data_IF_973705785145
#
_entry.id   IF_973705785145
#
_cell.length_a   1.000
_cell.length_b   1.000
_cell.length_c   1.000
_cell.angle_alpha   90.00
_cell.angle_beta   90.00
_cell.angle_gamma   90.00
#
_symmetry.space_group_name_H-M   'P 1'
#
loop_
_entity.id
_entity.type
_entity.pdbx_description
1 polymer ?
#
# COMPACT_ATOMS: atom_id res chain seq x y z
N UNK A 1 7.99 -7.36 1.69
CA UNK A 1 8.20 -6.77 2.76
C UNK A 1 9.95 -6.44 3.45
N UNK A 2 10.56 -7.25 3.75
CA UNK A 2 12.77 -6.37 3.85
C UNK A 2 12.70 -5.55 2.77
N UNK A 3 12.74 -5.62 1.51
CA UNK A 3 13.01 -4.39 0.28
C UNK A 3 12.24 -2.45 1.10
N UNK A 4 10.88 -2.99 1.58
CA UNK A 4 10.88 -2.19 1.60
C UNK A 4 10.68 -1.22 3.30
N UNK A 5 10.71 -2.36 4.07
CA UNK A 5 11.23 -1.46 5.51
C UNK A 5 12.67 -0.88 5.11
N UNK A 6 13.73 -1.64 4.24
CA UNK A 6 15.34 -1.17 3.61
C UNK A 6 15.31 -0.04 3.53
N UNK A 7 14.05 0.28 2.43
CA UNK A 7 13.93 1.71 1.99
C UNK A 7 13.50 2.99 2.94
N UNK A 8 12.22 2.22 3.48
CA UNK A 8 11.92 3.07 4.67
C UNK A 8 12.91 3.44 5.66
N UNK A 9 13.81 3.01 5.60
CA UNK A 9 14.92 3.32 6.58
C UNK A 9 16.08 4.14 6.35
N UNK A 10 16.30 3.68 4.99
CA UNK A 10 17.58 4.79 3.91
C UNK A 10 16.46 6.28 3.74
N UNK A 11 15.01 6.16 3.53
CA UNK A 11 14.55 7.50 3.40
C UNK A 11 14.48 8.44 4.67
N UNK A 12 14.18 7.73 5.96
CA UNK A 12 13.96 8.15 7.09
C UNK A 12 15.03 8.14 8.42
N UNK A 13 16.53 8.23 7.82
CA UNK A 13 17.92 8.14 8.75
C UNK A 13 17.69 8.63 9.63
N UNK A 14 16.46 9.44 9.54
CA UNK A 14 16.80 10.94 11.03
C UNK A 14 15.84 10.75 12.01
N UNK A 15 14.54 10.18 11.55
CA UNK A 15 13.75 9.69 12.05
C UNK A 15 13.70 8.58 13.33
N UNK A 16 14.50 8.54 14.54
CA UNK A 16 14.99 7.96 15.36
C UNK A 16 13.81 6.75 16.02
N UNK A 17 12.96 7.70 16.10
CA UNK A 17 11.46 6.86 16.71
C UNK A 17 10.90 5.43 15.52
N UNK A 18 11.16 6.16 14.77
CA UNK A 18 10.25 5.10 12.94
C UNK A 18 11.72 3.53 12.71
N UNK A 19 13.04 4.38 13.10
CA UNK A 19 14.38 3.44 13.16
C UNK A 19 13.98 2.16 13.73
N UNK A 20 14.02 3.05 15.31
CA UNK A 20 13.59 2.05 16.51
C UNK A 20 12.70 0.92 16.25
N UNK A 21 11.41 1.36 15.93
CA UNK A 21 9.85 0.61 15.52
C UNK A 21 10.23 -0.54 14.21
N UNK A 22 11.58 -0.10 13.35
CA UNK A 22 12.03 -0.63 12.18
C UNK A 22 12.54 -1.86 12.26
N UNK A 23 13.50 -1.68 13.79
CA UNK A 23 14.49 -2.66 14.33
C UNK A 23 13.93 -3.91 15.26
N UNK A 24 12.99 -3.05 15.66
CA UNK A 24 12.13 -3.79 16.93
C UNK A 24 11.45 -5.72 17.05
N UNK A 25 11.36 -6.32 15.42
CA UNK A 25 10.78 -7.11 14.83
C UNK A 25 9.29 -6.70 15.22
N UNK A 26 8.37 -7.54 14.33
CA UNK A 26 7.06 -7.22 14.05
C UNK A 26 6.19 -7.84 14.39
N UNK A 27 4.68 -8.21 14.81
CA UNK A 27 3.62 -8.91 14.63
C UNK A 27 2.86 -8.92 13.70
N UNK A 28 3.24 -10.06 12.90
CA UNK A 28 2.01 -9.92 10.99
C UNK A 28 1.17 -10.89 11.80
N UNK A 29 0.62 -11.18 12.63
CA UNK A 29 -0.80 -11.73 13.14
C UNK A 29 -2.04 -10.72 12.24
N UNK A 30 -3.39 -11.65 11.27
CA UNK A 30 -4.05 -10.74 10.80
C UNK A 30 -5.19 -10.45 12.04
N UNK A 31 -5.28 -9.22 12.50
CA UNK A 31 -6.15 -9.07 13.45
C UNK A 31 -7.59 -7.76 13.16
N UNK A 32 -8.65 -8.43 13.23
CA UNK A 32 -10.09 -8.32 12.80
C UNK A 32 -10.13 -6.43 13.49
N UNK A 33 -9.64 -6.78 14.89
CA UNK A 33 -9.96 -5.30 15.92
C UNK A 33 -9.22 -4.27 15.23
N UNK A 34 -8.14 -4.57 14.57
CA UNK A 34 -7.21 -3.43 13.72
C UNK A 34 -7.48 -3.02 12.46
N UNK A 35 -8.21 -3.90 12.03
CA UNK A 35 -9.11 -3.60 10.86
C UNK A 35 -10.52 -2.69 11.21
N UNK A 36 -11.02 -2.58 12.16
CA UNK A 36 -12.08 -2.38 12.14
C UNK A 36 -11.75 -0.58 12.81
N UNK A 37 -10.82 -0.74 13.63
CA UNK A 37 -10.08 0.91 14.11
C UNK A 37 -9.77 1.52 12.92
N UNK A 38 -9.22 0.66 12.25
CA UNK A 38 -8.42 1.64 10.91
C UNK A 38 -9.83 2.39 10.14
N UNK A 39 -10.96 1.60 9.88
CA UNK A 39 -12.32 1.89 9.37
C UNK A 39 -12.46 3.51 10.06
N UNK A 40 -12.56 2.99 11.10
CA UNK A 40 -13.11 3.93 12.49
C UNK A 40 -12.17 5.38 12.42
N UNK A 41 -11.01 4.91 12.18
CA UNK A 41 -10.06 5.93 11.90
C UNK A 41 -9.83 6.93 10.58
N UNK A 42 -10.34 6.15 9.67
CA UNK A 42 -10.46 6.83 8.30
C UNK A 42 -11.60 7.77 8.10
N UNK A 43 -12.35 7.36 9.06
CA UNK A 43 -14.12 7.70 8.91
C UNK A 43 -14.79 7.76 7.48
N UNK A 44 -15.92 7.49 7.32
CA UNK A 44 -16.59 7.09 6.13
C UNK A 44 -16.08 7.78 4.95
N UNK A 45 -15.73 9.40 4.88
CA UNK A 45 -15.53 9.24 3.85
C UNK A 45 -14.37 8.64 2.87
N UNK A 46 -12.87 8.68 3.57
CA UNK A 46 -12.13 8.19 3.38
C UNK A 46 -12.30 6.79 3.08
N UNK A 47 -12.94 5.99 3.55
CA UNK A 47 -13.15 4.60 3.72
C UNK A 47 -14.16 4.56 2.20
N UNK A 48 -14.89 5.25 1.70
CA UNK A 48 -15.36 5.53 0.66
C UNK A 48 -14.82 5.24 -0.36
N UNK A 49 -14.04 6.77 -0.17
CA UNK A 49 -13.06 6.60 -1.32
C UNK A 49 -11.59 4.82 -1.93
N UNK A 50 -11.33 4.77 -0.43
CA UNK A 50 -10.69 3.71 -0.54
C UNK A 50 -11.24 2.80 -1.32
N UNK A 51 -12.59 2.02 -1.05
CA UNK A 51 -13.54 1.12 -1.30
C UNK A 51 -13.71 1.80 -2.83
N UNK A 52 -13.64 2.44 -3.50
CA UNK A 52 -13.93 2.91 -4.84
C UNK A 52 -12.90 2.74 -5.23
N UNK A 53 -11.58 3.33 -5.24
CA UNK A 53 -10.25 2.38 -5.56
C UNK A 53 -9.95 0.92 -5.75
N UNK A 54 -10.46 0.09 -4.98
CA UNK A 54 -10.38 -1.11 -4.76
C UNK A 54 -11.28 -0.98 -6.41
N UNK A 55 -12.33 -1.11 -6.54
CA UNK A 55 -13.27 -1.21 -7.06
C UNK A 55 -12.57 -1.02 -8.55
N UNK A 56 -11.72 0.26 -9.01
CA UNK A 56 -11.05 0.18 -10.16
C UNK A 56 -9.92 -0.43 -10.18
N UNK A 57 -9.21 -0.67 -9.33
CA UNK A 57 -8.15 -1.69 -9.37
C UNK A 57 -9.01 -2.73 -9.59
N UNK A 58 -9.88 -3.42 -9.25
CA UNK A 58 -10.49 -5.14 -9.64
C UNK A 58 -10.80 -4.71 -11.07
N UNK A 59 -11.17 -4.00 -11.31
CA UNK A 59 -11.79 -3.34 -12.83
C UNK A 59 -10.54 -3.54 -13.75
N UNK A 60 -9.58 -3.12 -12.93
CA UNK A 60 -8.60 -2.98 -13.92
C UNK A 60 -7.67 -4.30 -14.55
N UNK A 61 -7.60 -5.73 -13.14
CA UNK A 61 -7.19 -6.56 -13.09
C UNK A 61 -8.33 -7.12 -14.00
N UNK A 62 -9.20 -7.40 -13.93
CA UNK A 62 -10.49 -8.05 -14.88
C UNK A 62 -10.87 -7.64 -16.49
N UNK A 63 -9.78 -6.48 -16.77
CA UNK A 63 -9.94 -5.57 -18.01
C UNK A 63 -8.08 -5.81 -18.55
N UNK A 64 -7.40 -6.20 -17.30
CA UNK A 64 -5.87 -5.91 -17.73
C UNK A 64 -5.40 -4.70 -18.22
N UNK A 65 -5.98 -3.26 -18.22
CA UNK A 65 -5.97 -2.59 -18.31
C UNK A 65 -4.59 -1.70 -16.91
N UNK A 66 -4.02 -0.99 -18.18
CA UNK A 66 -2.66 -0.24 -17.17
C UNK A 66 -2.98 0.37 -15.82
N UNK A 67 -2.47 0.26 -14.94
CA UNK A 67 -2.38 0.65 -13.96
C UNK A 67 -0.78 1.10 -13.95
N UNK A 68 -0.48 2.00 -14.12
CA UNK A 68 0.96 2.69 -14.82
C UNK A 68 1.97 1.74 -14.13
N UNK A 69 2.24 1.07 -14.57
CA UNK A 69 3.30 -0.25 -14.65
C UNK A 69 4.72 0.81 -14.80
N UNK A 70 4.78 1.81 -15.26
CA UNK A 70 6.10 2.69 -15.18
C UNK A 70 6.62 2.86 -14.14
N UNK A 71 6.11 2.64 -12.92
CA UNK A 71 6.30 2.99 -11.51
C UNK A 71 7.13 1.57 -11.01
N UNK A 72 6.39 0.89 -11.36
CA UNK A 72 7.01 -0.70 -10.95
C UNK A 72 8.29 -0.69 -11.81
N UNK A 73 9.39 -0.83 -10.52
CA UNK A 73 10.62 -1.93 -11.60
C UNK A 73 10.17 -3.08 -11.67
N UNK A 74 9.11 -3.44 -12.77
CA UNK A 74 9.36 -4.93 -13.35
C UNK A 74 10.70 -5.35 -13.63
N UNK A 75 10.92 -6.39 -13.76
CA UNK A 75 12.20 -6.88 -14.62
C UNK A 75 11.98 -7.67 -15.96
N UNK A 76 10.70 -7.82 -15.76
CA UNK A 76 10.24 -7.82 -17.82
C UNK A 76 8.67 -6.98 -17.56
N UNK A 77 8.84 -6.71 -19.02
CA UNK A 77 7.13 -6.13 -19.12
C UNK A 77 6.43 -7.19 -19.74
N UNK A 78 5.30 -7.40 -19.03
CA UNK A 78 3.92 -8.44 -19.51
C UNK A 78 3.76 -8.45 -20.83
N UNK A 79 4.16 -9.40 -21.70
CA UNK A 79 3.23 -10.00 -22.77
C UNK A 79 1.99 -10.25 -23.11
N UNK A 80 1.38 -11.20 -22.34
CA UNK A 80 -0.09 -11.42 -22.80
C UNK A 80 -0.93 -10.71 -21.41
N UNK A 81 -2.33 -11.18 -21.94
CA UNK A 81 -2.73 -10.57 -20.92
C UNK A 81 -2.93 -10.76 -19.61
N UNK A 82 -3.08 -12.22 -19.44
CA UNK A 82 -2.81 -13.24 -18.20
C UNK A 82 -1.61 -12.46 -17.43
N UNK A 83 -0.45 -12.54 -18.28
CA UNK A 83 0.54 -11.79 -17.08
C UNK A 83 0.07 -10.13 -16.74
N UNK A 84 -0.17 -9.44 -17.48
CA UNK A 84 -0.38 -8.10 -16.55
C UNK A 84 -1.57 -8.15 -15.22
N UNK A 85 -2.62 -8.94 -15.70
CA UNK A 85 -3.52 -9.35 -14.44
C UNK A 85 -2.72 -9.71 -13.31
N UNK A 86 -1.85 -10.44 -13.57
CA UNK A 86 -1.05 -11.68 -12.52
C UNK A 86 -0.35 -10.33 -11.68
N UNK A 87 0.59 -9.20 -12.24
CA UNK A 87 1.05 -8.73 -12.06
C UNK A 87 0.30 -7.60 -11.07
N UNK A 88 -0.80 -6.81 -11.75
CA UNK A 88 -1.41 -6.12 -10.63
C UNK A 88 -1.96 -6.88 -9.87
N UNK A 89 -2.42 -7.75 -9.67
CA UNK A 89 -3.15 -8.46 -8.49
C UNK A 89 -1.85 -9.05 -7.34
N UNK A 90 -0.98 -9.23 -7.74
CA UNK A 90 0.61 -9.68 -6.78
C UNK A 90 1.07 -7.72 -6.41
N UNK A 91 0.78 -6.82 -7.09
CA UNK A 91 1.26 -5.34 -6.69
C UNK A 91 0.41 -4.75 -5.47
N UNK A 92 -0.91 -5.45 -5.62
CA UNK A 92 -2.09 -4.40 -4.99
C UNK A 92 -2.67 -4.96 -3.87
N UNK A 93 -2.21 -7.37 -3.82
CA UNK A 93 -2.29 -7.43 -2.75
C UNK A 93 -0.88 -7.30 -1.80
N UNK A 94 0.40 -7.19 -2.45
CA UNK A 94 1.44 -6.51 -1.97
C UNK A 94 1.56 -5.27 -1.00
N UNK A 95 0.67 -4.69 -1.73
CA UNK A 95 1.25 -3.15 -1.17
C UNK A 95 0.01 -3.35 0.01
N UNK A 96 -0.97 -3.77 0.23
CA UNK A 96 -2.27 -3.39 0.92
C UNK A 96 -1.73 -4.24 2.51
N UNK A 97 -1.15 -5.30 2.14
CA UNK A 97 -0.45 -6.20 2.82
C UNK A 97 0.68 -5.65 3.91
N UNK A 98 1.23 -4.74 2.84
CA UNK A 98 2.58 -4.23 3.18
C UNK A 98 2.19 -2.62 4.68
N UNK A 99 1.22 -2.23 3.72
CA UNK A 99 0.71 -0.93 4.56
C UNK A 99 -0.16 -1.26 5.65
N UNK A 100 -1.11 -2.15 5.57
CA UNK A 100 -1.84 -2.84 6.45
C UNK A 100 -1.45 -3.41 7.81
N UNK A 101 0.02 -4.10 8.03
CA UNK A 101 1.24 -4.16 8.44
C UNK A 101 1.71 -3.11 9.60
N UNK A 102 2.10 -2.03 8.28
CA UNK A 102 2.43 -0.66 8.88
C UNK A 102 1.77 -0.40 9.99
N UNK A 103 -0.12 0.30 9.82
CA UNK A 103 -0.55 0.72 10.29
C UNK A 103 -0.88 -0.40 12.04
N UNK A 104 -0.60 -1.78 11.77
CA UNK A 104 -0.91 -2.70 12.54
C UNK A 104 0.10 -2.43 13.45
N UNK A 105 1.17 -2.07 13.11
CA UNK A 105 2.65 -2.22 13.93
C UNK A 105 2.77 -0.46 14.39
N UNK A 106 2.30 0.49 14.06
CA UNK A 106 2.44 1.96 14.40
C UNK A 106 3.44 2.62 13.13
N UNK A 107 3.74 2.02 12.67
CA UNK A 107 5.24 2.55 11.69
C UNK A 107 4.69 3.53 10.42
N UNK A 108 4.83 4.97 11.13
CA UNK A 108 4.08 5.49 9.84
C UNK A 108 5.43 6.67 9.69
N UNK A 109 5.35 7.70 8.65
CA UNK A 109 6.22 8.82 8.75
C UNK A 109 6.22 9.98 9.63
N UNK A 110 7.34 10.89 10.19
CA UNK A 110 6.71 11.66 10.72
C UNK A 110 5.58 12.73 9.95
N UNK A 111 4.57 13.21 10.90
CA UNK A 111 3.97 14.16 10.27
C UNK A 111 2.29 13.99 9.56
N UNK A 112 1.76 12.23 10.08
CA UNK A 112 1.19 11.35 9.60
C UNK A 112 0.40 10.82 10.83
N UNK A 113 -0.10 10.66 11.23
CA UNK A 113 -1.61 9.91 11.47
C UNK A 113 -1.34 8.08 11.11
N UNK A 114 -1.03 6.54 12.07
CA UNK A 114 -0.96 5.97 11.05
C UNK A 114 -2.28 5.75 10.07
N UNK A 115 -3.02 5.86 10.10
CA UNK A 115 -4.82 5.53 9.45
C UNK A 115 -4.43 6.50 8.11
N UNK A 116 -3.85 7.63 8.73
CA UNK A 116 -3.62 8.67 7.17
C UNK A 116 -2.35 7.87 6.17
N UNK A 117 -1.23 7.35 7.08
CA UNK A 117 -0.25 7.02 6.29
C UNK A 117 -0.81 6.40 5.39
N UNK A 118 -1.34 5.01 5.95
CA UNK A 118 -2.49 3.96 5.06
C UNK A 118 -2.54 4.40 4.16
N UNK A 119 -3.80 5.36 4.38
CA UNK A 119 -4.71 5.65 3.26
C UNK A 119 -3.65 6.44 2.41
N UNK A 120 -2.90 7.24 2.16
CA UNK A 120 -2.19 7.90 1.14
C UNK A 120 -1.12 6.78 1.01
N UNK A 121 -0.43 6.12 1.00
CA UNK A 121 0.35 5.15 0.31
C UNK A 121 -0.46 3.57 -0.25
N UNK A 122 -1.57 3.26 -0.28
CA UNK A 122 -3.05 3.11 -0.70
C UNK A 122 -3.29 3.98 -2.08
N UNK A 123 -3.50 5.00 -1.61
CA UNK A 123 -4.15 5.75 -2.45
C UNK A 123 -2.85 6.43 -3.71
N UNK A 124 -1.49 6.16 -3.56
CA UNK A 124 -0.82 6.39 -4.42
C UNK A 124 -0.43 6.23 -5.73
N UNK A 125 -1.19 5.16 -5.73
CA UNK A 125 -1.43 3.84 -7.11
C UNK A 125 -2.46 4.75 -7.96
N UNK A 126 -3.25 6.18 -7.38
CA UNK A 126 -3.82 6.03 -8.34
C UNK A 126 -3.76 7.67 -9.09
N UNK A 127 -2.53 7.97 -8.47
CA UNK A 127 -2.06 9.33 -8.99
C UNK A 127 -1.35 8.78 -10.82
N UNK A 128 -1.19 7.76 -11.13
CA UNK A 128 -1.07 7.39 -12.33
C UNK A 128 -1.96 6.72 -13.19
N UNK A 129 -3.71 7.61 -13.03
CA UNK A 129 -4.00 6.63 -13.62
C UNK A 129 -4.86 7.69 -14.01
N UNK A 130 -5.12 9.25 -13.65
CA UNK A 130 -5.34 10.33 -13.62
C UNK A 130 -5.21 10.78 -15.13
N UNK A 131 -3.91 10.90 -15.37
CA UNK A 131 -2.50 11.09 -16.40
C UNK A 131 -2.58 10.43 -18.11
N UNK A 132 -4.25 10.18 -18.33
CA UNK A 132 -4.22 9.71 -19.74
C UNK A 132 -5.61 9.15 -19.76
#
# INVERSE_FOLDING_TARGET
MKARIEELKNENKQDIELQNKLDQGFNCDYDDSKMEKLFVQLGNDNVKKFLQQLHLVLKAINDGTHISFTSLNLTQTPKTLSEKQEIVLDVTKRNLYIQFYFYSNDIFREGYTPAEYFFNEVMKYHLAMDNY
#
